data_IF_221699608466
#
_entry.id   IF_221699608466
#
_cell.length_a   1.000
_cell.length_b   1.000
_cell.length_c   1.000
_cell.angle_alpha   90.00
_cell.angle_beta   90.00
_cell.angle_gamma   90.00
#
_symmetry.space_group_name_H-M   'P 1'
#
loop_
_entity.id
_entity.type
_entity.pdbx_description
1 polymer ?
#
# COMPACT_ATOMS: atom_id res chain seq x y z
N UNK A 1 -2.98 -9.64 16.83
CA UNK A 1 -1.47 -9.63 15.91
C UNK A 1 -0.17 -10.34 16.67
N UNK A 2 0.47 -10.69 15.94
CA UNK A 2 1.63 -11.32 16.29
C UNK A 2 2.44 -10.54 16.91
N UNK A 3 3.31 -11.20 18.13
CA UNK A 3 4.13 -9.91 19.17
C UNK A 3 5.41 -9.58 18.28
N UNK A 4 5.62 -10.06 16.60
CA UNK A 4 6.37 -9.47 16.07
C UNK A 4 5.91 -8.40 14.97
N UNK A 5 4.81 -8.02 15.05
CA UNK A 5 4.59 -6.98 14.03
C UNK A 5 5.61 -6.08 14.11
N UNK A 6 5.78 -5.63 12.57
CA UNK A 6 6.89 -5.00 11.69
C UNK A 6 6.18 -3.36 11.76
N UNK A 7 5.22 -3.62 11.95
CA UNK A 7 4.98 -1.39 11.93
C UNK A 7 5.37 -1.28 13.32
N UNK A 8 4.86 -2.02 14.59
CA UNK A 8 5.30 -1.45 15.87
C UNK A 8 6.58 -2.20 16.39
N UNK A 9 7.64 -3.10 15.41
CA UNK A 9 9.00 -3.36 16.01
C UNK A 9 9.76 -2.68 15.42
N UNK A 10 9.50 -1.93 14.26
CA UNK A 10 10.82 -1.90 13.06
C UNK A 10 10.44 0.09 12.69
N UNK A 11 8.49 0.12 11.99
CA UNK A 11 8.36 1.17 11.46
C UNK A 11 8.37 2.26 12.72
N UNK A 12 7.38 1.93 13.54
CA UNK A 12 7.23 2.96 14.44
C UNK A 12 8.28 3.40 15.16
N UNK A 13 8.94 2.80 15.65
CA UNK A 13 10.08 3.20 16.84
C UNK A 13 11.36 4.07 15.93
N UNK A 14 12.26 3.62 14.62
CA UNK A 14 12.73 4.33 13.85
C UNK A 14 12.47 5.33 13.66
N UNK A 15 11.25 5.71 12.99
CA UNK A 15 10.52 6.40 12.39
C UNK A 15 10.35 7.68 13.42
N UNK A 16 9.80 7.46 14.45
CA UNK A 16 9.60 8.09 15.47
C UNK A 16 10.61 8.97 16.30
N UNK A 17 12.10 8.02 16.07
CA UNK A 17 13.55 8.45 16.40
C UNK A 17 13.79 9.34 15.95
N UNK A 18 13.45 8.87 14.21
CA UNK A 18 14.23 10.18 13.31
C UNK A 18 13.22 11.36 13.68
N UNK A 19 12.43 11.21 13.68
CA UNK A 19 11.36 13.17 13.87
C UNK A 19 11.58 13.23 15.31
N UNK A 20 12.29 12.66 16.48
CA UNK A 20 12.43 13.22 17.52
C UNK A 20 13.69 13.80 17.30
N UNK A 21 14.34 13.43 16.49
CA UNK A 21 16.02 14.30 16.01
C UNK A 21 15.95 15.15 14.86
N UNK A 22 14.82 15.37 13.90
CA UNK A 22 14.92 15.78 12.75
C UNK A 22 13.55 15.58 12.67
N UNK A 23 12.96 16.73 13.27
CA UNK A 23 11.22 17.12 12.83
C UNK A 23 10.82 17.49 11.64
N UNK A 24 11.56 18.64 10.78
CA UNK A 24 11.34 18.70 9.73
C UNK A 24 11.31 17.74 8.35
N UNK A 25 11.84 15.90 8.87
CA UNK A 25 12.26 15.49 7.96
C UNK A 25 13.54 15.56 6.85
N UNK A 26 13.71 16.72 7.48
CA UNK A 26 15.75 16.89 6.79
C UNK A 26 16.71 16.86 7.87
N UNK A 27 17.44 15.88 7.21
CA UNK A 27 17.82 15.74 6.25
C UNK A 27 17.64 14.23 5.47
N UNK A 28 17.03 13.29 6.81
CA UNK A 28 17.21 11.97 6.92
C UNK A 28 15.84 11.29 5.53
N UNK A 29 15.04 12.30 5.28
CA UNK A 29 14.35 11.60 4.29
C UNK A 29 15.03 11.85 2.89
N UNK A 30 15.36 12.84 2.81
CA UNK A 30 16.20 12.72 1.21
C UNK A 30 17.61 11.26 1.46
N UNK A 31 18.08 11.26 2.15
CA UNK A 31 18.86 10.04 2.20
C UNK A 31 18.11 8.44 2.69
N UNK A 32 17.18 8.65 3.19
CA UNK A 32 16.57 7.51 2.56
C UNK A 32 15.64 7.14 1.61
N UNK A 33 15.37 8.34 0.92
CA UNK A 33 15.44 7.97 -0.79
C UNK A 33 16.78 7.46 -1.49
N UNK A 34 17.84 8.09 -1.15
CA UNK A 34 19.01 7.60 -1.93
C UNK A 34 19.69 6.37 -1.43
N UNK A 35 19.60 5.92 -0.04
CA UNK A 35 19.88 4.42 0.20
C UNK A 35 18.92 3.51 -0.34
N UNK A 36 17.28 3.96 -0.51
CA UNK A 36 17.09 2.96 -1.43
C UNK A 36 16.85 3.00 -2.99
N UNK A 37 17.14 4.00 -3.73
CA UNK A 37 17.40 4.18 -4.91
C UNK A 37 18.76 3.16 -5.43
N UNK A 38 20.19 3.43 -4.45
CA UNK A 38 21.16 2.75 -4.88
C UNK A 38 20.68 1.17 -4.94
N UNK A 39 19.42 0.56 -4.67
CA UNK A 39 19.05 -1.18 -4.63
C UNK A 39 18.55 -0.99 -6.13
N UNK A 40 17.83 -0.18 -6.81
CA UNK A 40 16.99 0.33 -7.76
C UNK A 40 17.71 1.07 -9.02
N UNK A 41 18.60 0.92 -9.33
CA UNK A 41 19.49 1.89 -10.32
C UNK A 41 18.07 2.15 -11.69
N UNK A 42 18.49 3.51 -12.20
CA UNK A 42 17.35 4.35 -13.49
C UNK A 42 15.99 4.46 -12.31
N UNK A 43 15.96 5.09 -11.18
CA UNK A 43 14.77 5.48 -10.51
C UNK A 43 15.18 7.23 -11.05
N UNK A 44 14.25 8.00 -11.37
CA UNK A 44 14.46 9.70 -12.04
C UNK A 44 13.93 10.48 -11.78
N UNK A 45 12.90 10.24 -10.37
CA UNK A 45 12.09 10.74 -9.81
C UNK A 45 12.62 11.73 -9.00
N UNK A 46 11.75 12.95 -8.34
CA UNK A 46 12.74 13.96 -8.05
C UNK A 46 12.59 13.39 -6.17
N UNK A 47 13.77 13.84 -5.83
CA UNK A 47 13.75 13.26 -3.92
C UNK A 47 12.81 14.00 -3.20
N UNK A 48 12.17 13.38 -2.17
CA UNK A 48 11.15 14.52 -1.25
C UNK A 48 12.11 15.45 -0.58
N UNK A 49 11.58 16.41 -0.05
CA UNK A 49 12.06 17.92 0.38
C UNK A 49 11.36 17.58 1.72
N UNK A 50 12.02 17.85 2.97
CA UNK A 50 11.35 18.15 4.17
C UNK A 50 10.04 18.12 4.38
N UNK A 51 9.33 17.48 5.41
CA UNK A 51 8.06 17.06 6.17
C UNK A 51 6.85 18.07 5.61
N UNK A 52 6.07 18.21 5.10
CA UNK A 52 4.64 19.31 4.83
C UNK A 52 3.57 18.92 6.32
N UNK A 53 2.98 19.82 6.21
CA UNK A 53 2.04 20.06 7.17
C UNK A 53 0.49 19.11 6.48
N UNK A 54 0.21 17.97 7.33
CA UNK A 54 -0.95 17.17 7.14
C UNK A 54 -2.34 18.36 6.78
N UNK A 55 -3.08 17.90 5.60
CA UNK A 55 -4.30 18.82 5.83
C UNK A 55 -5.15 18.50 6.72
N UNK A 56 -6.40 19.09 7.37
CA UNK A 56 -7.10 18.52 8.27
C UNK A 56 -7.86 17.36 7.65
N UNK A 57 -8.18 17.01 6.42
CA UNK A 57 -8.85 16.00 5.88
C UNK A 57 -7.65 14.48 5.71
N UNK A 58 -6.74 14.87 6.42
CA UNK A 58 -5.71 13.77 6.55
C UNK A 58 -5.35 13.59 7.46
N UNK A 59 -5.45 14.13 8.60
CA UNK A 59 -5.89 14.18 10.08
C UNK A 59 -6.18 12.71 10.58
N UNK A 60 -5.12 11.41 10.89
CA UNK A 60 -5.69 10.30 11.39
C UNK A 60 -6.20 10.90 13.21
N UNK A 61 -7.31 10.06 13.57
CA UNK A 61 -7.20 9.59 14.81
C UNK A 61 -5.97 9.74 15.42
N UNK A 62 -6.12 10.63 16.56
CA UNK A 62 -5.00 11.72 17.28
C UNK A 62 -3.42 10.89 17.71
N UNK A 63 -3.45 9.36 17.80
CA UNK A 63 -2.56 8.59 18.11
C UNK A 63 -1.30 8.71 16.87
N UNK A 64 -1.58 8.56 15.80
CA UNK A 64 -0.35 8.44 14.80
C UNK A 64 -0.38 9.10 13.67
N UNK A 65 -0.27 10.90 14.00
CA UNK A 65 0.10 11.97 13.11
C UNK A 65 1.15 12.52 13.92
N UNK A 66 1.85 12.60 13.19
CA UNK A 66 2.93 13.40 13.19
C UNK A 66 3.37 14.34 12.17
N UNK A 67 4.11 15.56 12.40
CA UNK A 67 4.13 16.73 11.29
C UNK A 67 4.10 15.85 9.73
N UNK A 68 3.47 15.73 9.03
CA UNK A 68 3.84 14.91 7.23
C UNK A 68 3.68 13.87 7.68
N UNK A 69 3.86 12.78 8.58
CA UNK A 69 4.01 11.48 9.02
C UNK A 69 2.92 10.80 9.76
N UNK A 70 2.11 9.93 8.58
CA UNK A 70 1.22 8.49 9.27
C UNK A 70 1.70 7.48 9.50
N UNK A 71 0.84 6.50 10.25
CA UNK A 71 1.22 4.86 10.56
C UNK A 71 0.29 4.67 10.34
N UNK A 72 -0.05 3.39 9.86
CA UNK A 72 -1.32 2.18 9.71
C UNK A 72 -2.11 3.03 8.60
N UNK A 73 -1.98 4.51 7.59
CA UNK A 73 -2.89 4.71 7.34
C UNK A 73 -3.66 4.06 6.31
N UNK A 74 -5.17 4.03 6.31
CA UNK A 74 -5.81 3.03 5.20
C UNK A 74 -6.35 3.75 4.36
N UNK A 75 -5.61 3.43 2.85
CA UNK A 75 -6.04 3.90 1.67
C UNK A 75 -6.53 3.19 0.54
N UNK A 76 -8.15 3.33 0.10
CA UNK A 76 -8.96 3.08 -0.62
C UNK A 76 -8.07 2.27 -1.55
N UNK A 77 -8.71 1.13 -2.23
CA UNK A 77 -8.27 0.66 -2.94
C UNK A 77 -8.90 1.35 -4.64
N UNK A 78 -7.99 1.22 -5.37
CA UNK A 78 -8.10 2.17 -7.20
C UNK A 78 -9.38 1.64 -7.66
N UNK A 79 -10.20 2.93 -8.16
CA UNK A 79 -11.68 2.87 -8.79
C UNK A 79 -11.21 1.58 -9.97
N UNK A 80 -10.16 1.92 -11.15
CA UNK A 80 -10.21 1.43 -12.14
C UNK A 80 -10.00 -0.61 -11.91
N UNK A 81 -9.20 -0.63 -10.70
CA UNK A 81 -9.27 -2.10 -10.14
C UNK A 81 -10.20 -2.93 -9.85
N UNK A 82 -11.16 -1.81 -9.09
CA UNK A 82 -12.68 -2.50 -8.48
C UNK A 82 -13.22 -2.85 -9.54
N UNK A 83 -13.56 -2.47 -10.75
CA UNK A 83 -14.03 -1.73 -11.86
C UNK A 83 -13.56 -3.09 -12.60
N UNK A 84 -12.29 -3.39 -13.07
CA UNK A 84 -11.56 -4.85 -13.65
C UNK A 84 -12.36 -5.79 -12.97
N UNK A 85 -12.16 -5.79 -11.68
CA UNK A 85 -12.52 -7.15 -11.20
C UNK A 85 -13.93 -7.28 -10.84
N UNK A 86 -15.16 -6.44 -11.04
CA UNK A 86 -16.63 -6.38 -11.49
C UNK A 86 -16.35 -6.57 -13.20
N UNK A 87 -15.69 -6.51 -13.75
CA UNK A 87 -15.79 -6.87 -15.47
C UNK A 87 -15.67 -8.14 -15.70
N UNK A 88 -14.54 -8.66 -14.71
CA UNK A 88 -13.86 -10.23 -15.36
C UNK A 88 -13.76 -10.72 -13.61
N UNK A 89 -15.00 -11.22 -13.41
CA UNK A 89 -15.70 -12.13 -12.39
C UNK A 89 -14.90 -13.41 -12.43
N UNK A 90 -14.63 -13.80 -13.58
CA UNK A 90 -14.03 -15.59 -13.78
C UNK A 90 -11.98 -15.39 -13.25
N UNK A 91 -11.66 -14.31 -13.48
CA UNK A 91 -10.35 -14.01 -12.99
C UNK A 91 -10.14 -13.82 -11.30
N UNK A 92 -11.41 -13.67 -10.46
CA UNK A 92 -11.10 -13.82 -8.72
C UNK A 92 -11.12 -14.77 -8.51
N UNK A 93 -10.84 -14.83 -7.22
CA UNK A 93 -10.70 -16.00 -6.60
C UNK A 93 -12.23 -16.27 -5.87
N UNK A 94 -12.73 -17.18 -5.60
CA UNK A 94 -13.78 -17.39 -4.87
C UNK A 94 -13.31 -18.31 -3.97
N UNK A 95 -13.34 -18.08 -2.28
CA UNK A 95 -12.96 -18.33 -1.74
C UNK A 95 -14.09 -19.26 -0.55
N UNK A 96 -14.97 -18.99 -0.83
CA UNK A 96 -16.41 -19.13 -0.18
C UNK A 96 -17.64 -19.14 -1.20
N UNK A 97 -18.04 -20.19 -2.05
CA UNK A 97 -19.14 -19.70 -2.74
C UNK A 97 -20.52 -19.38 -1.92
N UNK A 98 -20.31 -19.99 -0.67
CA UNK A 98 -21.61 -19.65 -0.23
C UNK A 98 -22.30 -18.28 0.82
N UNK A 99 -20.65 -17.84 0.93
CA UNK A 99 -21.01 -16.44 1.48
C UNK A 99 -20.30 -15.09 0.85
N UNK A 100 -19.31 -16.22 -0.43
CA UNK A 100 -18.57 -14.73 -1.02
C UNK A 100 -18.17 -13.74 0.15
N UNK A 101 -17.52 -14.42 0.88
CA UNK A 101 -16.61 -13.35 2.04
C UNK A 101 -17.72 -12.38 2.29
N UNK A 102 -18.88 -11.96 2.49
CA UNK A 102 -19.65 -11.22 2.69
C UNK A 102 -20.61 -11.56 3.79
N UNK A 103 -20.43 -10.85 4.57
CA UNK A 103 -21.64 -10.76 6.20
C UNK A 103 -22.81 -10.01 5.64
N UNK A 104 -23.35 -8.96 4.84
CA UNK A 104 -24.90 -8.62 5.03
C UNK A 104 -25.74 -9.66 3.44
N UNK A 105 -26.86 -9.21 3.94
CA UNK A 105 -27.66 -10.30 3.13
C UNK A 105 -27.53 -9.29 1.54
N UNK A 106 -27.96 -8.19 1.56
CA UNK A 106 -27.80 -7.75 0.34
C UNK A 106 -25.94 -7.69 -0.72
N UNK A 107 -24.93 -7.99 0.17
CA UNK A 107 -23.71 -8.07 -0.37
C UNK A 107 -23.60 -9.99 -0.87
N UNK A 108 -24.60 -10.44 -0.30
CA UNK A 108 -24.44 -11.80 -0.68
C UNK A 108 -25.34 -11.96 -1.83
N UNK A 109 -26.05 -11.50 -2.52
CA UNK A 109 -27.39 -11.28 -2.88
C UNK A 109 -26.61 -10.73 -4.24
N UNK A 110 -26.05 -9.35 -3.98
CA UNK A 110 -25.35 -9.20 -5.45
C UNK A 110 -24.16 -9.99 -5.90
N UNK A 111 -23.28 -10.46 -4.61
CA UNK A 111 -21.84 -11.53 -5.17
C UNK A 111 -22.69 -12.66 -6.20
N UNK A 112 -23.44 -13.30 -5.26
CA UNK A 112 -24.04 -14.57 -5.96
C UNK A 112 -24.30 -13.86 -7.49
N UNK A 113 -25.04 -13.04 -7.88
CA UNK A 113 -25.21 -12.51 -9.10
C UNK A 113 -23.83 -12.71 -9.84
N UNK A 114 -23.00 -11.78 -9.52
CA UNK A 114 -22.14 -11.88 -10.38
C UNK A 114 -20.78 -12.89 -10.48
N UNK A 115 -21.12 -14.10 -9.73
CA UNK A 115 -20.04 -15.18 -9.76
C UNK A 115 -21.66 -16.60 -10.26
N UNK A 116 -22.56 -16.15 -10.86
CA UNK A 116 -23.77 -17.11 -11.74
C UNK A 116 -23.08 -17.01 -13.28
N UNK A 117 -23.41 -18.24 -13.34
CA UNK A 117 -23.33 -19.00 -14.62
C UNK A 117 -24.51 -17.63 -16.02
N UNK A 118 -25.62 -17.65 -14.82
CA UNK A 118 -26.18 -16.72 -15.93
C UNK A 118 -25.60 -15.25 -16.68
N UNK A 119 -25.34 -14.92 -17.65
CA UNK A 119 -25.16 -13.96 -18.47
C UNK A 119 -26.06 -12.66 -17.66
N UNK A 120 -27.25 -12.95 -17.85
CA UNK A 120 -28.08 -12.13 -17.61
C UNK A 120 -27.63 -11.02 -15.92
N UNK A 121 -28.10 -12.36 -15.33
CA UNK A 121 -27.78 -12.12 -13.43
C UNK A 121 -25.99 -11.42 -13.34
N UNK A 122 -24.70 -11.69 -14.05
CA UNK A 122 -23.77 -11.45 -13.77
C UNK A 122 -23.78 -9.69 -14.40
N UNK A 123 -24.73 -9.41 -16.01
CA UNK A 123 -24.50 -8.22 -16.03
C UNK A 123 -25.37 -6.63 -15.39
N UNK A 124 -26.22 -7.70 -14.26
CA UNK A 124 -27.21 -7.25 -13.89
C UNK A 124 -26.25 -6.46 -12.31
N UNK A 125 -25.47 -7.51 -11.98
CA UNK A 125 -24.57 -7.03 -10.55
C UNK A 125 -23.21 -6.30 -10.92
N UNK A 126 -23.16 -6.27 -12.25
CA UNK A 126 -21.50 -5.41 -12.83
C UNK A 126 -22.79 -3.86 -13.25
N UNK A 127 -23.49 -4.08 -13.63
CA UNK A 127 -24.15 -2.53 -13.58
C UNK A 127 -24.71 -1.68 -12.23
N UNK A 128 -24.98 -2.46 -11.42
CA UNK A 128 -25.13 -1.99 -10.13
C UNK A 128 -23.98 -1.62 -9.46
N UNK A 129 -23.20 -2.73 -9.66
CA UNK A 129 -21.65 -2.36 -9.06
C UNK A 129 -20.24 -1.19 -9.42
N UNK A 130 -20.95 -0.65 -11.00
CA UNK A 130 -20.95 0.52 -11.85
C UNK A 130 -21.41 1.56 -10.93
N UNK A 131 -22.26 1.26 -10.89
CA UNK A 131 -23.66 2.73 -10.50
C UNK A 131 -22.84 3.11 -9.35
N UNK A 132 -22.79 2.16 -8.23
CA UNK A 132 -21.96 1.91 -6.84
C UNK A 132 -20.52 2.57 -6.66
N UNK A 133 -19.95 2.27 -7.65
CA UNK A 133 -18.35 2.68 -7.42
C UNK A 133 -18.53 3.90 -7.93
N UNK A 134 -18.92 4.29 -9.35
CA UNK A 134 -18.88 5.55 -9.16
C UNK A 134 -19.29 6.48 -8.36
N UNK A 135 -20.25 6.58 -7.28
CA UNK A 135 -20.54 7.56 -6.33
C UNK A 135 -19.92 7.18 -5.13
N UNK A 136 -18.92 6.69 -4.77
CA UNK A 136 -18.87 6.19 -3.57
C UNK A 136 -17.19 6.04 -3.19
N UNK A 137 -16.61 6.46 -3.59
CA UNK A 137 -14.97 6.19 -3.50
C UNK A 137 -14.49 6.50 -1.93
N UNK A 138 -14.96 7.72 -2.12
CA UNK A 138 -14.26 9.21 -1.13
C UNK A 138 -15.01 8.24 0.33
N UNK A 139 -16.28 7.53 0.15
CA UNK A 139 -16.60 6.97 1.75
C UNK A 139 -16.34 6.51 2.44
N UNK A 140 -15.01 6.61 3.54
CA UNK A 140 -15.07 5.29 4.48
C UNK A 140 -16.94 5.14 5.19
N UNK A 141 -16.68 3.95 5.06
CA UNK A 141 -17.58 3.18 5.71
C UNK A 141 -17.81 1.69 5.62
N UNK A 142 -18.83 0.78 6.29
CA UNK A 142 -18.90 -0.19 5.69
C UNK A 142 -18.66 -1.23 4.42
N UNK A 143 -17.94 -2.39 4.29
CA UNK A 143 -17.84 -2.94 3.37
C UNK A 143 -18.78 -2.99 2.22
N UNK A 144 -18.26 -2.56 1.28
CA UNK A 144 -19.27 -2.74 -0.08
C UNK A 144 -19.35 -4.04 -0.64
N UNK A 145 -20.24 -4.39 -0.94
CA UNK A 145 -20.40 -6.17 -1.69
C UNK A 145 -19.81 -6.10 -3.11
N UNK A 146 -19.05 -4.64 -3.52
CA UNK A 146 -18.10 -5.05 -4.73
C UNK A 146 -16.71 -4.41 -4.30
N UNK A 147 -16.76 -3.71 -3.11
CA UNK A 147 -15.26 -4.28 -2.50
C UNK A 147 -14.60 -5.18 -2.19
N UNK A 148 -13.84 -5.75 -3.41
CA UNK A 148 -13.19 -6.97 -3.51
C UNK A 148 -11.42 -7.12 -3.18
N UNK A 149 -11.39 -5.49 -3.20
CA UNK A 149 -9.75 -5.49 -2.80
C UNK A 149 -10.41 -4.47 -1.28
N UNK A 150 -9.52 -5.22 -0.02
CA UNK A 150 -9.71 -3.62 1.38
C UNK A 150 -8.85 -2.81 0.77
N UNK A 151 -9.16 -1.78 1.82
CA UNK A 151 -8.36 -0.48 2.49
C UNK A 151 -6.58 -1.58 2.20
N UNK A 152 -5.79 -0.87 1.76
CA UNK A 152 -4.18 -0.85 2.16
C UNK A 152 -4.07 -0.15 3.51
N UNK A 153 -3.19 -0.72 4.50
CA UNK A 153 -2.91 -0.54 5.45
C UNK A 153 -1.59 -0.49 5.06
N UNK A 154 -1.01 1.21 5.11
CA UNK A 154 0.48 1.60 4.49
C UNK A 154 1.43 1.70 5.98
N UNK A 155 2.10 1.04 6.30
CA UNK A 155 2.90 1.11 7.67
C UNK A 155 3.50 2.36 7.43
N UNK A 156 3.93 3.03 6.94
CA UNK A 156 4.47 4.78 7.48
C UNK A 156 3.86 5.75 5.74
N UNK A 157 3.19 6.52 5.97
CA UNK A 157 2.90 7.61 4.95
C UNK A 157 3.22 9.01 5.29
N UNK A 158 4.67 9.54 4.39
CA UNK A 158 5.11 10.72 4.34
C UNK A 158 4.57 11.28 3.69
N UNK A 159 4.47 12.36 4.07
CA UNK A 159 3.80 13.67 3.07
C UNK A 159 4.92 15.06 3.24
N UNK A 160 5.17 15.36 1.80
CA UNK A 160 5.92 16.40 1.92
C UNK A 160 5.16 17.72 0.53
N UNK A 161 5.22 18.87 0.56
CA UNK A 161 4.38 19.90 0.17
C UNK A 161 4.81 18.93 -1.39
N UNK A 162 5.44 18.18 -1.54
CA UNK A 162 5.43 18.02 -3.29
C UNK A 162 5.29 16.41 -3.53
N UNK A 163 5.12 15.63 -2.50
CA UNK A 163 5.38 14.10 -2.64
C UNK A 163 4.92 13.55 -1.48
N UNK A 164 4.45 12.87 -2.08
CA UNK A 164 3.89 11.62 -1.02
C UNK A 164 4.62 10.01 -0.81
N UNK A 165 5.07 9.45 0.07
CA UNK A 165 6.37 8.31 -0.05
C UNK A 165 5.80 7.74 1.25
N UNK A 166 5.28 6.17 0.65
CA UNK A 166 4.77 5.18 1.16
C UNK A 166 5.43 4.42 1.87
N UNK A 167 6.13 3.77 2.99
CA UNK A 167 7.38 3.28 3.73
C UNK A 167 6.72 1.73 3.69
N UNK A 168 6.39 0.72 3.15
CA UNK A 168 6.37 -0.92 3.70
C UNK A 168 7.31 -1.14 4.56
N UNK A 169 7.09 -1.61 5.54
CA UNK A 169 8.00 -2.53 6.30
C UNK A 169 7.72 -3.49 6.65
N UNK A 170 8.88 -4.32 6.39
CA UNK A 170 9.34 -6.08 6.60
C UNK A 170 10.34 -6.25 7.82
N UNK A 171 9.60 -7.27 8.36
CA UNK A 171 10.72 -7.59 9.59
C UNK A 171 10.71 -9.17 8.97
N UNK A 172 10.15 -10.71 9.58
CA UNK A 172 10.20 -11.75 9.46
C UNK A 172 9.58 -12.09 8.85
N UNK A 173 8.34 -11.13 7.80
CA UNK A 173 7.38 -11.49 7.06
C UNK A 173 7.76 -11.40 5.54
N UNK A 174 7.54 -12.11 4.86
CA UNK A 174 7.58 -11.53 3.29
C UNK A 174 6.58 -10.48 2.94
N UNK A 175 7.21 -9.86 1.92
CA UNK A 175 5.71 -9.34 1.11
C UNK A 175 4.84 -10.08 0.31
N UNK A 176 3.33 -10.08 0.67
CA UNK A 176 2.25 -10.85 0.31
C UNK A 176 2.29 -10.55 -1.24
N UNK A 177 2.38 -12.05 -1.95
CA UNK A 177 2.05 -12.02 -3.48
C UNK A 177 0.70 -11.76 -3.92
N UNK A 178 -0.28 -11.86 -3.17
CA UNK A 178 -1.89 -11.84 -3.34
C UNK A 178 -2.22 -11.09 -2.45
N UNK A 179 -3.99 -11.08 -3.18
CA UNK A 179 -4.85 -10.76 -1.96
C UNK A 179 -5.40 -11.53 -2.30
N UNK A 180 -7.13 -11.82 -0.95
CA UNK A 180 -7.87 -12.93 -0.70
C UNK A 180 -8.75 -12.92 -2.43
N UNK A 181 -8.96 -12.24 -2.84
CA UNK A 181 -10.23 -12.31 -4.24
C UNK A 181 -9.00 -12.19 -5.73
N UNK A 182 -7.94 -11.94 -5.53
CA UNK A 182 -6.83 -11.45 -6.90
C UNK A 182 -5.73 -12.48 -6.22
N UNK A 183 -5.51 -13.57 -6.81
CA UNK A 183 -3.98 -14.26 -6.66
C UNK A 183 -2.30 -13.46 -7.37
N UNK A 184 -2.76 -12.40 -8.51
CA UNK A 184 -2.11 -12.07 -8.95
C UNK A 184 -1.36 -10.40 -8.48
N UNK A 185 -1.79 -10.12 -7.18
CA UNK A 185 -2.06 -8.65 -6.92
C UNK A 185 -1.18 -8.89 -5.57
N UNK A 186 0.22 -8.27 -6.10
CA UNK A 186 1.18 -8.08 -5.27
C UNK A 186 0.87 -6.73 -4.16
N UNK A 187 2.01 -7.26 -3.29
CA UNK A 187 1.30 -5.86 -2.22
C UNK A 187 2.20 -4.52 -2.52
N UNK A 188 3.49 -4.92 -3.31
CA UNK A 188 4.07 -3.49 -3.23
C UNK A 188 3.28 -3.01 -4.27
N UNK A 189 2.77 -3.32 -5.57
CA UNK A 189 2.47 -2.75 -6.66
C UNK A 189 1.09 -2.07 -5.96
N UNK A 190 0.09 -3.23 -4.97
CA UNK A 190 -0.71 -2.27 -4.80
C UNK A 190 -0.72 -1.34 -3.70
N UNK A 191 0.81 -1.04 -3.29
CA UNK A 191 1.10 0.29 -2.70
C UNK A 191 1.56 1.56 -3.64
N UNK A 192 1.70 0.91 -4.53
CA UNK A 192 2.51 1.75 -5.36
C UNK A 192 1.06 2.49 -6.03
N UNK A 193 0.17 2.11 -6.68
CA UNK A 193 -1.31 2.41 -6.56
C UNK A 193 -2.17 3.14 -5.60
N UNK A 194 -2.03 2.61 -4.66
CA UNK A 194 -2.60 3.18 -3.29
C UNK A 194 -1.81 4.16 -3.48
N UNK A 195 -0.24 4.75 -3.28
CA UNK A 195 0.15 6.24 -3.13
C UNK A 195 0.16 6.56 -4.05
N UNK A 196 -0.25 6.76 -5.47
CA UNK A 196 -0.87 7.28 -6.73
C UNK A 196 -2.23 7.37 -6.21
N UNK A 197 -3.47 6.77 -6.08
CA UNK A 197 -4.40 7.49 -5.93
C UNK A 197 -4.38 8.47 -4.52
N UNK A 198 -3.87 8.20 -3.76
CA UNK A 198 -3.74 9.07 -2.26
C UNK A 198 -2.90 10.58 -2.51
N UNK A 199 -2.00 10.60 -3.53
CA UNK A 199 -1.45 11.86 -3.73
C UNK A 199 -1.92 12.75 -4.76
N UNK A 200 -2.94 12.18 -5.30
CA UNK A 200 -3.99 13.31 -6.17
C UNK A 200 -2.21 14.05 -7.35
N UNK A 201 -2.53 15.24 -7.30
CA UNK A 201 -1.29 15.93 -8.58
C UNK A 201 -0.24 15.87 -7.32
N UNK A 202 0.21 15.30 -6.47
CA UNK A 202 1.79 15.21 -5.65
C UNK A 202 2.25 14.13 -6.75
N UNK A 203 3.84 14.13 -6.74
CA UNK A 203 4.49 13.09 -7.10
C UNK A 203 3.91 11.83 -6.20
N UNK A 204 4.63 10.60 -5.95
CA UNK A 204 4.17 9.62 -5.39
C UNK A 204 5.74 8.50 -5.60
N UNK A 205 5.93 8.12 -4.23
CA UNK A 205 6.92 6.51 -4.14
C UNK A 205 6.31 5.95 -3.12
N UNK A 206 7.20 4.55 -3.34
CA UNK A 206 7.03 3.22 -2.10
C UNK A 206 8.66 2.98 -2.27
N UNK A 207 8.85 2.86 -1.19
CA UNK A 207 10.08 2.40 -0.32
C UNK A 207 9.87 0.95 0.49
N UNK A 208 10.52 -0.05 0.24
CA UNK A 208 10.26 -1.28 1.00
C UNK A 208 11.22 -1.33 1.75
N UNK A 209 11.11 -1.41 2.92
CA UNK A 209 12.16 -1.51 4.60
C UNK A 209 11.97 -2.91 4.83
N UNK A 210 13.41 -3.37 5.20
CA UNK A 210 13.54 -4.90 5.50
C UNK A 210 14.63 -5.35 6.35
N UNK A 211 14.41 -6.60 6.92
CA UNK A 211 15.52 -6.61 8.26
C UNK A 211 16.95 -6.72 7.46
N UNK A 212 16.98 -7.89 6.36
CA UNK A 212 17.72 -8.70 5.49
C UNK A 212 18.05 -7.86 4.05
N UNK A 213 19.22 -7.45 3.42
CA UNK A 213 19.39 -7.45 1.90
C UNK A 213 18.63 -8.53 1.23
N UNK A 214 18.80 -9.63 1.04
CA UNK A 214 18.24 -10.53 0.78
C UNK A 214 17.06 -10.92 0.59
N UNK A 215 16.37 -10.52 1.38
CA UNK A 215 14.67 -10.40 1.12
C UNK A 215 14.19 -9.21 0.84
N UNK A 216 15.06 -7.85 0.52
CA UNK A 216 14.89 -6.96 -0.39
C UNK A 216 14.80 -7.16 -1.95
N UNK A 217 15.73 -7.87 -2.10
CA UNK A 217 16.62 -8.26 -3.03
C UNK A 217 15.25 -9.44 -4.08
N UNK A 218 15.17 -10.11 -3.23
CA UNK A 218 13.85 -11.21 -3.17
C UNK A 218 12.66 -10.69 -3.64
N UNK A 219 12.17 -9.41 -3.10
CA UNK A 219 10.88 -8.86 -2.88
C UNK A 219 11.04 -8.29 -4.11
N UNK A 220 11.82 -7.22 -4.55
CA UNK A 220 12.07 -6.45 -5.94
C UNK A 220 11.49 -7.29 -7.11
N UNK A 221 12.87 -8.49 -7.27
CA UNK A 221 12.53 -9.28 -7.95
C UNK A 221 11.41 -10.16 -8.22
N UNK A 222 10.61 -10.50 -7.63
CA UNK A 222 8.91 -11.21 -7.36
C UNK A 222 8.15 -9.67 -7.90
N UNK A 223 8.44 -8.51 -7.31
CA UNK A 223 7.81 -7.33 -7.80
C UNK A 223 8.18 -7.40 -9.47
N UNK A 224 9.09 -7.43 -9.92
CA UNK A 224 9.37 -7.32 -10.87
C UNK A 224 9.16 -8.17 -12.23
N UNK A 225 9.24 -9.04 -11.74
CA UNK A 225 7.99 -10.50 -12.60
C UNK A 225 7.03 -10.34 -12.39
N UNK A 226 6.01 -9.94 -11.27
CA UNK A 226 4.73 -9.93 -11.50
C UNK A 226 3.87 -8.60 -11.44
N UNK A 227 4.31 -7.48 -12.67
CA UNK A 227 4.25 -6.21 -12.62
C UNK A 227 2.94 -6.26 -13.50
N UNK A 228 2.71 -6.93 -14.71
CA UNK A 228 1.76 -6.91 -15.53
C UNK A 228 0.90 -7.95 -15.13
N UNK A 229 1.05 -8.75 -13.97
CA UNK A 229 0.00 -9.94 -13.79
C UNK A 229 -0.75 -8.97 -12.17
N UNK A 230 -0.12 -7.97 -11.60
CA UNK A 230 -0.44 -7.20 -10.84
C UNK A 230 -1.79 -5.75 -10.79
N UNK A 231 -1.60 -5.54 -12.29
CA UNK A 231 -2.19 -4.41 -12.95
C UNK A 231 -3.10 -4.80 -14.68
N UNK A 232 -3.93 -5.91 -14.31
CA UNK A 232 -4.61 -6.21 -15.57
C UNK A 232 -5.48 -5.49 -15.96
N UNK A 233 -5.08 -4.32 -15.49
CA UNK A 233 -6.57 -3.27 -15.77
C UNK A 233 -5.63 -2.00 -16.60
N UNK A 234 -4.06 -2.13 -16.37
CA UNK A 234 -4.02 -1.38 -17.22
C UNK A 234 -2.75 -1.78 -18.51
N UNK A 235 -2.46 -1.01 -19.42
CA UNK A 235 -1.57 -0.90 -20.61
C UNK A 235 -0.07 -0.94 -20.06
N UNK A 236 0.86 -1.37 -20.57
CA UNK A 236 2.08 -1.33 -20.74
C UNK A 236 2.87 -0.14 -20.47
N UNK A 237 2.46 0.92 -21.30
CA UNK A 237 3.36 1.94 -21.07
C UNK A 237 2.86 2.72 -19.65
N UNK A 238 1.83 2.38 -18.95
CA UNK A 238 0.62 2.48 -17.52
C UNK A 238 1.42 1.38 -16.44
N UNK A 239 1.63 0.69 -16.77
CA UNK A 239 2.97 -0.38 -16.13
C UNK A 239 4.13 0.12 -16.04
N UNK A 240 5.13 0.32 -16.72
CA UNK A 240 6.07 0.79 -17.06
C UNK A 240 6.31 2.42 -16.03
N UNK A 241 5.27 3.04 -16.49
CA UNK A 241 5.40 4.74 -15.90
C UNK A 241 5.24 4.55 -14.18
N UNK A 242 4.31 3.13 -13.62
CA UNK A 242 4.11 2.87 -12.51
C UNK A 242 4.93 2.63 -11.24
N UNK A 243 6.04 1.48 -12.56
CA UNK A 243 7.07 0.65 -12.22
C UNK A 243 8.01 1.59 -11.29
N UNK A 244 8.24 3.05 -11.87
CA UNK A 244 9.25 4.05 -11.81
C UNK A 244 9.32 4.27 -10.17
N UNK A 245 7.70 4.67 -9.67
CA UNK A 245 7.62 5.12 -8.53
C UNK A 245 7.74 3.73 -6.86
N UNK A 246 8.04 2.77 -7.74
CA UNK A 246 9.13 1.77 -6.64
C UNK A 246 10.50 2.46 -6.79
N UNK A 247 10.86 2.40 -5.46
CA UNK A 247 12.14 3.54 -5.37
C UNK A 247 13.21 2.50 -5.24
N UNK A 248 12.71 1.18 -4.40
CA UNK A 248 14.13 0.61 -3.75
C UNK A 248 13.89 -0.17 -2.98
N UNK A 249 14.67 -0.58 -1.88
CA UNK A 249 14.60 -0.75 -0.51
C UNK A 249 15.74 -0.69 -0.03
N UNK A 250 15.32 -0.85 1.90
CA UNK A 250 16.41 0.11 2.54
C UNK A 250 16.28 -1.47 3.75
N UNK A 251 17.49 -2.10 4.43
CA UNK A 251 17.17 -2.35 5.94
C UNK A 251 17.41 -1.63 6.99
N UNK A 252 16.41 -2.19 8.01
CA UNK A 252 16.84 -1.70 9.19
C UNK A 252 17.97 -0.97 10.07
N UNK A 253 19.05 -1.85 9.76
CA UNK A 253 19.88 -1.60 10.34
C UNK A 253 20.84 -0.30 9.71
N UNK A 254 20.82 -0.34 8.05
CA UNK A 254 21.00 0.76 7.35
C UNK A 254 21.10 2.05 7.47
N UNK A 255 19.80 2.18 7.84
CA UNK A 255 18.60 3.27 8.64
C UNK A 255 19.38 3.75 10.15
N UNK A 256 19.49 2.66 11.09
CA UNK A 256 19.71 3.25 12.27
C UNK A 256 21.38 3.60 12.33
N UNK A 257 22.29 2.66 11.92
CA UNK A 257 24.05 2.84 11.76
C UNK A 257 23.85 4.27 10.60
N UNK A 258 23.10 4.57 9.35
CA UNK A 258 23.32 6.00 9.33
C UNK A 258 23.01 7.51 9.60
N UNK A 259 21.69 7.30 10.80
CA UNK A 259 21.14 8.20 11.29
C UNK A 259 21.67 8.28 12.43
N UNK A 260 22.52 7.17 13.49
CA UNK A 260 23.22 7.21 14.53
C UNK A 260 21.79 7.25 15.56
N UNK A 261 21.38 6.32 15.41
CA UNK A 261 19.50 6.36 16.13
C UNK A 261 20.18 4.83 16.87
N UNK A 262 19.55 5.01 18.44
CA UNK A 262 19.93 3.81 19.44
C UNK A 262 19.21 2.63 18.42
N UNK A 263 20.25 1.52 18.90
CA UNK A 263 20.51 0.27 18.59
C UNK A 263 18.13 -0.33 19.12
N UNK A 264 18.07 -0.07 19.89
CA UNK A 264 17.07 -0.22 20.86
C UNK A 264 15.62 0.15 20.11
N UNK A 265 15.70 0.95 19.30
CA UNK A 265 14.48 1.12 18.32
C UNK A 265 13.88 -0.10 17.87
N UNK A 266 14.98 -0.83 17.25
CA UNK A 266 15.25 -2.15 16.86
C UNK A 266 14.46 -3.43 17.64
N UNK A 267 12.95 -3.21 17.85
CA UNK A 267 12.42 -4.06 19.22
C UNK A 267 12.14 -5.53 18.73
N UNK A 268 12.67 -6.07 19.60
CA UNK A 268 12.40 -7.65 19.37
C UNK A 268 10.84 -8.06 19.05
N UNK A 269 9.93 -7.41 20.59
CA UNK A 269 8.63 -7.78 20.77
C UNK A 269 8.02 -6.09 20.97
N UNK A 270 6.80 -6.32 20.64
CA UNK A 270 5.80 -5.10 20.45
C UNK A 270 5.71 -4.85 22.34
N UNK A 271 6.05 -3.80 22.34
CA UNK A 271 5.69 -3.43 24.28
C UNK A 271 4.47 -3.39 24.25
N UNK A 272 3.93 -3.78 25.67
CA UNK A 272 2.75 -4.62 26.85
C UNK A 272 2.16 -2.92 26.98
#
# INVERSE_FOLDING_TARGET
MGDRNSSLTRVQPVFDELLDQWPDGDPWLSELWDMAALTRPGVTLSKPVGLGKLLASETPPARAARQGMVYERAVAPPAAFLQWLLENPQKMKVTDPKHFGAKSHQARHWRRKLFSDDKQLVSEAQDEGRRQLGKRLAQRGRSKWWAFEGFSRIDCCLVTSQCVLFVEGKRTESVSPSTLWFEQRSQLWRNVEAAKEFAGDKQFAVILAVEREADGTTALASAASSLGDSYPHLDAEQHTELARHLIGFVTWSKIVTRFGLRPECLLDRVPK
#
